data_IF_136538133456
#
_entry.id   IF_136538133456
#
_cell.length_a   1.000
_cell.length_b   1.000
_cell.length_c   1.000
_cell.angle_alpha   90.00
_cell.angle_beta   90.00
_cell.angle_gamma   90.00
#
_symmetry.space_group_name_H-M   'P 1'
#
loop_
_entity.id
_entity.type
_entity.pdbx_description
1 polymer ?
#
# COMPACT_ATOMS: atom_id res chain seq x y z
N UNK A 1 24.61 1.01 -4.63
CA UNK A 1 24.90 -0.44 -4.50
C UNK A 1 24.32 -0.66 -5.61
N UNK A 2 24.58 -1.14 -6.66
CA UNK A 2 24.09 -2.03 -7.54
C UNK A 2 23.14 -3.28 -6.99
N UNK A 3 21.87 -3.69 -7.59
CA UNK A 3 21.30 -5.22 -7.12
C UNK A 3 21.24 -5.62 -8.24
N UNK A 4 21.40 -6.78 -8.13
CA UNK A 4 21.19 -7.94 -9.26
C UNK A 4 20.08 -9.07 -8.61
N UNK A 5 20.18 -10.30 -9.06
CA UNK A 5 19.30 -11.18 -8.60
C UNK A 5 19.87 -12.22 -8.10
N UNK A 6 21.05 -11.97 -7.73
CA UNK A 6 21.63 -12.74 -6.23
C UNK A 6 22.06 -11.96 -5.25
N UNK A 7 20.63 -10.94 -4.64
CA UNK A 7 21.08 -10.55 -3.75
C UNK A 7 19.74 -10.54 -2.76
N UNK A 8 18.74 -11.73 -3.28
CA UNK A 8 17.84 -11.58 -2.30
C UNK A 8 17.67 -11.76 -0.58
N UNK A 9 18.84 -12.02 0.09
CA UNK A 9 19.07 -12.31 1.13
C UNK A 9 19.22 -10.80 1.63
N UNK A 10 19.95 -10.18 1.04
CA UNK A 10 19.94 -8.50 1.66
C UNK A 10 18.46 -7.82 1.75
N UNK A 11 17.57 -8.38 0.48
CA UNK A 11 15.87 -7.36 0.67
C UNK A 11 15.80 -7.94 1.67
N UNK A 12 15.88 -9.60 2.22
CA UNK A 12 14.97 -10.41 3.48
C UNK A 12 15.49 -10.19 4.59
N UNK A 13 16.80 -9.70 4.54
CA UNK A 13 17.58 -9.61 5.69
C UNK A 13 16.79 -8.31 6.84
N UNK A 14 16.61 -7.41 5.93
CA UNK A 14 15.57 -6.16 7.14
C UNK A 14 15.09 -4.79 6.00
N UNK A 15 13.91 -4.14 6.52
CA UNK A 15 12.98 -3.57 5.38
C UNK A 15 14.66 -1.83 5.47
N UNK A 16 14.17 -2.07 3.91
CA UNK A 16 14.61 -0.59 3.40
C UNK A 16 14.14 0.81 3.87
N UNK A 17 12.81 0.69 4.14
CA UNK A 17 12.37 1.41 4.86
C UNK A 17 11.67 1.24 5.97
N UNK A 18 10.94 1.82 6.92
CA UNK A 18 10.10 1.76 8.04
C UNK A 18 8.82 2.35 7.64
N UNK A 19 8.04 1.78 7.02
CA UNK A 19 6.52 1.76 7.08
C UNK A 19 6.07 1.89 8.46
N UNK A 20 6.16 1.89 9.25
CA UNK A 20 5.33 2.58 10.92
C UNK A 20 5.99 3.35 11.63
N UNK A 21 7.07 3.90 10.87
CA UNK A 21 7.62 5.35 11.63
C UNK A 21 7.30 6.33 11.76
N UNK A 22 7.69 7.32 12.25
CA UNK A 22 7.11 8.69 11.89
C UNK A 22 7.90 9.21 10.19
N UNK A 23 6.95 9.72 9.73
CA UNK A 23 6.92 10.31 8.47
C UNK A 23 8.80 10.86 7.95
N UNK A 24 8.79 11.63 9.18
CA UNK A 24 10.22 12.68 8.82
C UNK A 24 11.39 11.34 8.76
N UNK A 25 11.30 9.96 9.51
CA UNK A 25 12.32 9.34 9.38
C UNK A 25 11.83 8.69 8.46
N UNK A 26 10.91 8.30 7.86
CA UNK A 26 10.67 7.47 6.38
C UNK A 26 10.95 7.96 5.48
N UNK A 27 10.81 9.05 5.34
CA UNK A 27 11.29 9.87 4.34
C UNK A 27 12.80 10.63 4.28
N UNK A 28 13.57 10.22 5.42
CA UNK A 28 15.21 10.21 5.90
C UNK A 28 15.42 8.88 4.77
N UNK A 29 14.98 7.46 5.27
CA UNK A 29 15.07 6.26 5.01
C UNK A 29 15.22 6.01 3.51
N UNK A 30 13.80 6.95 2.59
CA UNK A 30 13.67 7.19 1.32
C UNK A 30 14.57 7.68 0.64
N UNK A 31 15.11 8.87 1.32
CA UNK A 31 16.12 9.37 0.56
C UNK A 31 17.44 9.23 0.09
N UNK A 32 17.84 8.19 1.61
CA UNK A 32 19.46 8.17 1.67
C UNK A 32 20.02 6.45 1.81
N UNK A 33 18.71 5.37 1.61
CA UNK A 33 18.73 4.08 1.46
C UNK A 33 17.85 3.82 0.02
N UNK A 34 16.60 3.98 -0.05
CA UNK A 34 15.71 3.49 -1.24
C UNK A 34 16.29 4.34 -2.61
N UNK A 35 16.41 5.77 -2.76
CA UNK A 35 16.43 6.26 -3.66
C UNK A 35 17.88 6.21 -4.48
N UNK A 36 18.78 5.80 -3.56
CA UNK A 36 20.42 5.69 -3.88
C UNK A 36 20.45 4.05 -4.95
N UNK A 37 19.72 3.30 -4.78
CA UNK A 37 19.35 1.79 -4.83
C UNK A 37 18.44 2.28 -6.59
N UNK A 38 17.43 2.94 -6.22
CA UNK A 38 16.30 3.25 -7.34
C UNK A 38 17.47 4.07 -8.76
N UNK A 39 17.84 5.21 -8.46
CA UNK A 39 19.02 5.55 -8.60
C UNK A 39 20.34 4.99 -9.50
N UNK A 40 20.79 3.98 -8.90
CA UNK A 40 21.62 2.78 -8.72
C UNK A 40 22.10 2.29 -10.25
N UNK A 41 20.90 2.38 -11.06
CA UNK A 41 20.45 1.59 -12.54
C UNK A 41 19.55 1.77 -13.35
N UNK A 42 19.29 1.56 -14.71
CA UNK A 42 18.54 2.05 -15.13
C UNK A 42 17.43 0.99 -14.83
N UNK A 43 15.73 2.40 -14.90
CA UNK A 43 14.63 1.97 -14.02
C UNK A 43 14.06 0.22 -14.81
N UNK A 44 14.11 -0.25 -16.25
CA UNK A 44 14.05 -1.41 -16.74
C UNK A 44 14.87 -2.43 -16.59
N UNK A 45 15.68 -2.21 -15.67
CA UNK A 45 16.95 -3.13 -15.59
C UNK A 45 16.93 -3.59 -14.29
N UNK A 46 16.53 -2.37 -13.15
CA UNK A 46 15.73 -3.04 -11.81
C UNK A 46 14.90 -3.44 -11.77
N UNK A 47 13.78 -3.25 -12.66
CA UNK A 47 12.59 -3.61 -12.69
C UNK A 47 12.79 -5.01 -12.89
N UNK A 48 13.44 -5.47 -13.97
CA UNK A 48 13.47 -6.96 -14.06
C UNK A 48 13.95 -8.00 -13.45
N UNK A 49 15.15 -7.07 -12.09
CA UNK A 49 15.60 -7.73 -11.95
C UNK A 49 14.65 -8.08 -10.49
N UNK A 50 14.00 -6.92 -9.94
CA UNK A 50 13.07 -7.44 -9.10
C UNK A 50 12.10 -8.50 -9.50
N UNK A 51 11.20 -8.32 -10.46
CA UNK A 51 10.46 -9.26 -11.32
C UNK A 51 11.27 -10.78 -10.72
N UNK A 52 12.64 -10.91 -10.97
CA UNK A 52 13.14 -12.44 -11.22
C UNK A 52 13.30 -12.50 -10.04
N UNK A 53 13.70 -11.67 -9.05
CA UNK A 53 13.74 -11.51 -7.36
C UNK A 53 12.56 -11.95 -6.95
N UNK A 54 11.39 -11.47 -7.49
CA UNK A 54 10.01 -11.87 -6.71
C UNK A 54 9.24 -13.25 -7.20
N UNK A 55 9.43 -13.72 -8.34
CA UNK A 55 9.68 -15.38 -8.79
C UNK A 55 10.29 -16.12 -8.00
N UNK A 56 11.84 -16.39 -7.61
CA UNK A 56 12.29 -16.78 -6.98
C UNK A 56 11.75 -17.21 -5.79
N UNK A 57 11.55 -15.77 -4.65
CA UNK A 57 10.70 -15.40 -3.63
C UNK A 57 9.43 -16.39 -3.51
N UNK A 58 8.41 -16.54 -4.71
CA UNK A 58 7.58 -17.04 -4.53
C UNK A 58 7.71 -18.89 -4.78
N UNK A 59 8.95 -19.45 -5.24
CA UNK A 59 9.29 -20.79 -5.61
C UNK A 59 10.11 -21.06 -4.35
N UNK A 60 10.41 -20.25 -3.45
CA UNK A 60 10.92 -20.73 -2.43
C UNK A 60 10.03 -21.00 -0.97
N UNK A 61 9.49 -21.77 -0.97
CA UNK A 61 8.53 -22.14 0.31
C UNK A 61 8.56 -20.81 1.10
N UNK A 62 7.82 -20.47 2.07
CA UNK A 62 7.45 -19.36 2.85
C UNK A 62 9.06 -18.93 3.54
N UNK A 63 9.25 -18.43 3.40
CA UNK A 63 10.99 -17.81 3.82
C UNK A 63 9.62 -17.22 5.62
N UNK A 64 10.79 -17.67 6.45
CA UNK A 64 9.79 -16.81 7.93
C UNK A 64 10.12 -15.42 7.69
N UNK A 65 10.95 -14.75 7.08
CA UNK A 65 10.52 -13.06 6.92
C UNK A 65 10.24 -12.63 5.94
N UNK A 66 9.51 -11.64 6.30
CA UNK A 66 8.56 -10.68 5.54
C UNK A 66 9.29 -9.74 4.58
N UNK A 67 10.60 -9.44 4.78
CA UNK A 67 10.54 -8.03 4.25
C UNK A 67 10.97 -7.89 2.79
N UNK A 68 11.25 -9.17 2.23
CA UNK A 68 11.82 -8.82 0.70
C UNK A 68 10.78 -8.67 0.14
N UNK A 69 8.95 -9.58 -0.18
CA UNK A 69 8.08 -8.67 -0.80
C UNK A 69 8.18 -7.16 -0.68
N UNK A 70 7.93 -6.74 0.89
CA UNK A 70 7.50 -5.15 1.06
C UNK A 70 8.89 -4.18 0.53
N UNK A 71 10.02 -4.54 0.44
CA UNK A 71 11.19 -4.01 0.22
C UNK A 71 11.10 -3.99 -1.65
N UNK A 72 11.07 -5.07 -2.33
CA UNK A 72 10.45 -5.31 -4.06
C UNK A 72 9.80 -3.82 -4.03
N UNK A 73 8.48 -4.33 -3.73
CA UNK A 73 7.08 -3.48 -3.57
C UNK A 73 7.45 -2.07 -3.92
N UNK A 74 8.45 -1.66 -2.26
CA UNK A 74 8.73 -0.03 -2.13
C UNK A 74 9.54 0.41 -3.22
N UNK A 75 10.11 -0.20 -3.91
CA UNK A 75 11.27 -0.19 -4.95
C UNK A 75 10.56 0.18 -6.50
N UNK A 76 9.97 -1.37 -6.44
CA UNK A 76 9.10 -1.11 -7.43
C UNK A 76 7.74 0.84 -7.89
N UNK A 77 7.68 0.80 -6.63
CA UNK A 77 6.85 2.35 -6.61
C UNK A 77 7.24 3.33 -6.60
N UNK A 78 8.64 3.04 -5.91
CA UNK A 78 9.67 4.41 -6.13
C UNK A 78 10.26 4.41 -7.62
N UNK A 79 10.09 3.59 -8.61
CA UNK A 79 10.28 3.47 -10.04
C UNK A 79 8.82 4.17 -10.53
N UNK A 80 8.07 4.44 -10.08
CA UNK A 80 6.86 4.62 -10.36
C UNK A 80 6.24 3.65 -11.57
N UNK A 81 6.58 2.12 -11.03
CA UNK A 81 6.21 0.71 -12.28
C UNK A 81 4.74 0.49 -11.87
N UNK A 82 3.95 0.30 -13.21
CA UNK A 82 2.31 -0.10 -13.02
C UNK A 82 2.74 -2.02 -12.37
N UNK A 83 2.03 -2.27 -11.18
CA UNK A 83 2.26 -2.74 -10.77
C UNK A 83 0.79 -3.66 -10.98
N UNK A 84 0.27 -3.39 -12.22
CA UNK A 84 -0.90 -4.34 -12.58
C UNK A 84 -0.54 -5.94 -12.78
N UNK A 85 -1.23 -6.53 -12.64
CA UNK A 85 -1.13 -8.41 -12.38
C UNK A 85 0.23 -8.42 -12.03
N UNK A 86 0.88 -7.39 -11.13
CA UNK A 86 1.78 -8.39 -9.98
C UNK A 86 1.03 -9.61 -8.98
N UNK A 87 2.02 -10.18 -8.91
CA UNK A 87 1.46 -11.57 -7.85
C UNK A 87 2.48 -11.56 -6.63
N UNK A 88 1.58 -11.43 -5.52
CA UNK A 88 2.23 -11.44 -3.97
C UNK A 88 1.43 -12.36 -3.35
N UNK A 89 1.20 -13.18 -3.83
CA UNK A 89 -0.01 -14.31 -3.27
C UNK A 89 0.72 -14.95 -2.50
N UNK A 90 0.44 -15.40 -1.40
CA UNK A 90 0.60 -16.73 -0.17
C UNK A 90 2.27 -15.80 0.72
N UNK A 91 2.48 -14.67 0.20
CA UNK A 91 3.64 -14.19 0.24
C UNK A 91 3.50 -13.25 2.28
N UNK A 92 4.36 -13.02 2.66
CA UNK A 92 4.59 -12.32 3.67
C UNK A 92 5.06 -10.77 3.31
N UNK A 93 4.58 -9.69 4.02
CA UNK A 93 4.38 -8.32 2.90
C UNK A 93 5.19 -7.84 4.03
N UNK A 94 6.08 -7.34 4.95
CA UNK A 94 6.46 -6.45 6.42
C UNK A 94 7.21 -5.59 5.36
N UNK A 95 6.22 -4.49 6.12
CA UNK A 95 7.07 -2.93 5.64
C UNK A 95 7.07 -2.38 4.40
N UNK A 96 6.13 -3.06 3.51
CA UNK A 96 5.30 -2.44 2.66
C UNK A 96 4.61 -1.18 2.90
N UNK A 97 4.93 -0.23 2.04
CA UNK A 97 4.22 1.72 2.07
C UNK A 97 3.53 1.54 1.07
N UNK A 98 1.97 1.59 1.16
CA UNK A 98 1.16 1.85 -0.12
C UNK A 98 0.13 3.12 -0.15
N UNK A 99 1.10 3.63 0.81
CA UNK A 99 0.51 5.43 0.49
C UNK A 99 0.37 5.73 -0.71
N UNK A 100 -0.89 5.98 -1.75
CA UNK A 100 -0.77 6.60 -3.05
C UNK A 100 -0.43 6.07 -4.03
N UNK A 101 -0.35 4.65 -3.51
CA UNK A 101 0.24 3.47 -4.41
C UNK A 101 -1.05 2.87 -5.58
N UNK A 102 -0.86 3.06 -7.16
CA UNK A 102 -2.23 2.15 -7.65
C UNK A 102 -1.87 0.87 -7.51
N UNK A 103 -2.78 -0.09 -6.80
CA UNK A 103 -2.52 -1.32 -6.19
C UNK A 103 -3.56 -2.03 -6.95
N UNK A 104 -4.16 -1.63 -8.08
CA UNK A 104 -4.77 -2.30 -8.79
C UNK A 104 -4.78 -3.36 -9.30
N UNK A 105 -5.56 -4.40 -9.42
CA UNK A 105 -5.56 -5.76 -9.37
C UNK A 105 -4.00 -6.65 -9.39
N UNK A 106 -3.26 -6.19 -8.40
CA UNK A 106 -2.39 -6.15 -7.57
C UNK A 106 -2.86 -8.09 -6.83
N UNK A 107 -2.53 -9.05 -7.49
CA UNK A 107 -2.51 -10.13 -5.95
C UNK A 107 -1.74 -10.48 -4.99
N UNK A 108 -2.67 -10.20 -4.14
CA UNK A 108 -2.23 -10.41 -2.62
C UNK A 108 -3.45 -11.50 -1.86
N UNK A 109 -3.87 -12.18 -2.66
CA UNK A 109 -4.31 -13.69 -1.99
C UNK A 109 -3.66 -14.01 -1.01
N UNK A 110 -4.29 -14.60 -0.01
CA UNK A 110 -3.48 -15.44 1.21
C UNK A 110 -2.46 -14.63 1.61
N UNK A 111 -1.75 -13.22 1.05
CA UNK A 111 -1.32 -12.40 1.52
C UNK A 111 -0.83 -11.96 3.27
N UNK A 112 0.33 -11.91 3.71
CA UNK A 112 -0.04 -11.06 5.23
C UNK A 112 0.72 -10.04 5.16
N UNK A 113 -0.64 -9.31 5.37
CA UNK A 113 0.23 -7.59 5.14
C UNK A 113 0.04 -7.06 6.20
N UNK A 114 0.17 -7.94 7.63
CA UNK A 114 0.04 -6.80 8.86
C UNK A 114 1.05 -6.02 9.35
N UNK A 115 1.88 -5.93 8.46
CA UNK A 115 2.76 -4.86 8.82
C UNK A 115 3.64 -4.04 8.19
N UNK A 116 2.36 -3.77 6.70
CA UNK A 116 2.24 -2.93 5.57
C UNK A 116 1.17 -1.67 5.89
N UNK A 117 1.68 -0.52 5.66
CA UNK A 117 0.82 0.75 5.65
C UNK A 117 0.20 0.97 4.30
N UNK A 118 -0.92 1.17 4.18
CA UNK A 118 -1.82 1.45 3.13
C UNK A 118 -2.47 2.56 3.09
N UNK A 119 -2.69 3.44 3.89
CA UNK A 119 -3.36 4.56 3.80
C UNK A 119 -3.02 5.76 4.76
N UNK A 120 -2.86 6.73 4.73
CA UNK A 120 -2.72 8.19 4.98
C UNK A 120 -3.50 7.27 6.77
N UNK A 121 -2.75 7.90 7.97
CA UNK A 121 -3.35 7.45 9.02
C UNK A 121 -5.17 7.72 8.97
N UNK A 122 -5.96 7.05 9.07
CA UNK A 122 -7.26 7.57 9.50
C UNK A 122 -7.64 7.16 10.74
N UNK A 123 -8.37 8.35 11.36
CA UNK A 123 -8.75 7.29 12.70
C UNK A 123 -9.19 6.09 13.18
N UNK A 124 -9.83 6.23 14.11
CA UNK A 124 -10.80 4.98 14.18
C UNK A 124 -11.93 4.80 13.14
N UNK A 125 -11.91 3.99 12.16
CA UNK A 125 -13.38 4.25 11.36
C UNK A 125 -14.38 3.36 12.49
N UNK A 126 -15.64 3.92 12.34
CA UNK A 126 -16.46 3.36 13.10
C UNK A 126 -17.80 2.92 11.78
N UNK A 127 -17.66 3.55 10.77
CA UNK A 127 -18.77 3.30 9.92
C UNK A 127 -18.22 2.99 8.53
N UNK A 128 -18.28 2.21 7.72
CA UNK A 128 -18.19 1.82 5.98
C UNK A 128 -19.43 1.48 5.24
N UNK A 129 -19.87 2.13 4.09
CA UNK A 129 -20.89 2.00 2.92
C UNK A 129 -20.51 1.38 1.88
N UNK A 130 -20.88 1.64 1.49
CA UNK A 130 -20.82 1.43 -0.38
C UNK A 130 -22.20 2.11 -1.08
N UNK A 131 -21.96 2.81 -2.18
CA UNK A 131 -22.96 3.16 -2.79
C UNK A 131 -23.62 1.97 -3.23
N UNK A 132 -24.87 1.65 -3.58
CA UNK A 132 -25.94 0.64 -4.29
C UNK A 132 -25.29 0.18 -5.77
N UNK A 133 -24.22 0.97 -6.20
CA UNK A 133 -23.92 1.01 -7.60
C UNK A 133 -22.15 0.18 -7.42
N UNK A 134 -21.97 0.16 -6.54
CA UNK A 134 -20.36 0.03 -5.86
C UNK A 134 -19.00 0.72 -6.50
N UNK A 135 -19.52 1.81 -7.33
CA UNK A 135 -18.85 2.89 -7.31
C UNK A 135 -18.12 4.31 -6.18
N UNK A 136 -19.09 4.18 -5.09
CA UNK A 136 -18.66 4.83 -4.20
C UNK A 136 -18.12 4.43 -2.60
N UNK A 137 -17.67 4.62 -2.15
CA UNK A 137 -17.05 4.35 -0.49
C UNK A 137 -17.38 5.46 0.17
N UNK A 138 -18.22 5.59 1.33
CA UNK A 138 -18.22 6.44 2.12
C UNK A 138 -17.63 5.84 3.63
N UNK A 139 -17.01 6.18 4.45
CA UNK A 139 -16.21 5.75 5.51
C UNK A 139 -16.49 6.91 6.77
N UNK A 140 -17.03 6.82 7.89
CA UNK A 140 -16.83 7.94 8.82
C UNK A 140 -15.52 7.56 10.21
N UNK A 141 -15.20 8.57 10.93
CA UNK A 141 -14.54 8.23 12.13
C UNK A 141 -14.13 8.74 13.21
N UNK A 142 -13.56 8.35 14.88
CA UNK A 142 -13.49 9.36 15.83
C UNK A 142 -13.66 10.49 15.38
N UNK A 143 -13.20 11.21 14.90
CA UNK A 143 -12.46 12.21 14.62
C UNK A 143 -13.49 13.37 14.20
N UNK A 144 -14.79 12.92 13.17
CA UNK A 144 -15.67 13.36 13.20
C UNK A 144 -15.73 13.39 11.57
N UNK A 145 -14.35 12.63 11.00
CA UNK A 145 -14.64 12.99 9.99
C UNK A 145 -15.33 12.00 8.97
N UNK A 146 -15.72 12.50 7.49
CA UNK A 146 -16.64 11.43 7.00
C UNK A 146 -15.72 11.97 5.28
N UNK A 147 -15.34 10.83 4.98
CA UNK A 147 -14.48 10.82 3.43
C UNK A 147 -15.43 9.69 2.35
N UNK A 148 -15.49 10.70 1.04
CA UNK A 148 -16.09 9.43 0.12
C UNK A 148 -15.33 9.40 -1.18
N UNK A 149 -14.96 8.55 -1.20
CA UNK A 149 -13.67 7.62 -2.23
C UNK A 149 -14.47 7.24 -3.61
N UNK A 150 -13.69 7.10 -4.57
CA UNK A 150 -14.31 6.60 -5.82
C UNK A 150 -13.63 4.83 -5.99
N UNK A 151 -14.39 4.45 -5.74
CA UNK A 151 -13.65 2.93 -5.76
C UNK A 151 -12.58 2.77 -7.13
N UNK A 152 -13.54 3.03 -8.28
CA UNK A 152 -12.72 2.60 -9.46
C UNK A 152 -10.90 3.17 -9.35
N UNK A 153 -10.31 4.16 -8.76
CA UNK A 153 -9.22 5.35 -9.22
C UNK A 153 -8.81 5.18 -7.37
N UNK A 154 -9.51 4.98 -6.56
CA UNK A 154 -9.37 4.95 -4.97
C UNK A 154 -9.01 6.66 -4.38
N UNK A 155 -9.85 7.40 -5.28
CA UNK A 155 -9.48 9.06 -5.37
C UNK A 155 -10.20 9.40 -4.33
N UNK A 156 -10.09 10.42 -3.25
CA UNK A 156 -11.18 10.70 -2.48
C UNK A 156 -11.82 11.53 -3.28
N UNK A 157 -13.21 11.75 -2.81
CA UNK A 157 -13.66 12.91 -4.01
C UNK A 157 -14.49 14.08 -2.98
N UNK A 158 -14.67 13.44 -1.57
CA UNK A 158 -14.95 14.61 0.03
C UNK A 158 -14.46 14.20 0.80
N UNK A 159 -13.99 15.08 1.66
CA UNK A 159 -13.65 15.11 3.03
C UNK A 159 -14.71 16.05 3.79
N UNK A 160 -15.45 15.74 4.34
CA UNK A 160 -16.12 16.66 5.88
C UNK A 160 -15.55 16.50 6.79
N UNK A 161 -15.89 17.48 7.21
CA UNK A 161 -15.14 17.48 9.01
C UNK A 161 -15.76 18.66 9.60
N UNK A 162 -17.20 18.47 9.50
CA UNK A 162 -18.34 19.69 10.32
C UNK A 162 -18.45 19.13 11.81
N UNK A 163 -18.50 17.94 11.84
CA UNK A 163 -18.92 17.36 12.90
C UNK A 163 -17.58 17.56 14.22
N UNK A 164 -18.02 17.55 14.95
CA UNK A 164 -16.45 18.00 16.42
C UNK A 164 -16.43 16.33 17.23
N UNK A 165 -17.27 15.86 17.10
CA UNK A 165 -17.62 14.23 17.51
C UNK A 165 -17.79 13.52 16.72
N UNK A 166 -17.90 11.98 17.07
CA UNK A 166 -17.34 10.96 16.52
C UNK A 166 -18.77 10.18 15.83
N UNK A 167 -18.81 10.49 14.54
CA UNK A 167 -19.74 9.86 13.19
C UNK A 167 -19.83 8.30 13.03
N UNK A 168 -21.09 7.79 14.25
CA UNK A 168 -21.01 6.31 14.11
C UNK A 168 -21.81 5.63 13.54
N UNK A 169 -22.00 5.99 12.36
CA UNK A 169 -22.77 5.82 11.08
C UNK A 169 -23.04 6.39 9.95
N UNK A 170 -22.63 5.51 9.34
CA UNK A 170 -22.64 6.63 7.46
C UNK A 170 -23.30 5.65 6.86
N UNK A 171 -24.60 5.84 5.94
CA UNK A 171 -25.24 5.22 4.94
C UNK A 171 -26.06 5.45 3.63
N UNK A 172 -25.70 4.87 2.54
CA UNK A 172 -25.92 5.51 1.36
C UNK A 172 -27.64 5.20 1.16
N UNK A 173 -28.29 6.30 0.59
CA UNK A 173 -29.68 6.40 0.11
C UNK A 173 -29.69 5.30 -0.71
N UNK A 174 -30.67 4.65 -1.00
CA UNK A 174 -31.24 3.04 -2.05
C UNK A 174 -30.64 3.79 -3.53
N UNK A 175 -31.21 4.90 -3.71
CA UNK A 175 -30.90 5.69 -4.75
C UNK A 175 -29.72 5.95 -5.16
N UNK A 176 -28.55 6.25 -4.23
CA UNK A 176 -27.24 6.32 -4.19
C UNK A 176 -26.86 8.07 -4.46
N UNK A 177 -27.41 8.79 -4.53
CA UNK A 177 -27.12 10.05 -4.93
C UNK A 177 -26.89 11.00 -3.55
N UNK A 178 -27.06 10.69 -2.17
CA UNK A 178 -26.73 11.01 -0.88
C UNK A 178 -26.56 10.27 -0.05
N UNK A 179 -26.09 10.62 1.34
CA UNK A 179 -25.39 10.10 2.53
C UNK A 179 -26.04 10.29 3.76
N UNK A 180 -26.44 9.47 4.65
CA UNK A 180 -26.73 10.21 6.08
C UNK A 180 -25.79 9.57 6.92
N UNK A 181 -25.48 10.55 7.77
CA UNK A 181 -24.47 10.16 9.18
C UNK A 181 -25.09 9.87 10.67
#
# INVERSE_FOLDING_TARGET
MKLDTGKIDLLNSHALIKATTKDYVREIQIRLILKPIVDSQSKLSLEKDLKVILLKLKAQSASEQGYAAGNILNLLSHLETDLTNYDFSNLIVWQGYFQGIKLHKVNFACANLAKSVFTKTLSRILSVDFSPDGKLLATSDVAGEIRLWEVGNGQPLFICKEHTDAVNCVTFSPDGKTFSE
#
